data_IF_866180283798
#
_entry.id   IF_866180283798
#
_cell.length_a   1.000
_cell.length_b   1.000
_cell.length_c   1.000
_cell.angle_alpha   90.00
_cell.angle_beta   90.00
_cell.angle_gamma   90.00
#
_symmetry.space_group_name_H-M   'P 1'
#
loop_
_entity.id
_entity.type
_entity.pdbx_description
1 polymer ?
#
# COMPACT_ATOMS: atom_id res chain seq x y z
N UNK A 1 90.06 -28.19 -44.76
CA UNK A 1 88.19 -28.24 -44.44
C UNK A 1 87.71 -29.44 -44.52
N UNK A 2 87.50 -30.10 -43.11
CA UNK A 2 86.75 -31.49 -42.85
C UNK A 2 85.58 -31.61 -42.02
N UNK A 3 84.31 -32.02 -42.67
CA UNK A 3 83.63 -31.36 -41.58
C UNK A 3 82.83 -32.88 -41.63
N UNK A 4 82.45 -32.78 -39.61
CA UNK A 4 82.17 -33.43 -39.13
C UNK A 4 80.16 -33.94 -39.35
N UNK A 5 80.42 -35.38 -39.23
CA UNK A 5 78.51 -35.17 -39.58
C UNK A 5 78.47 -36.72 -38.30
N UNK A 6 78.13 -36.24 -37.31
CA UNK A 6 77.81 -36.85 -36.05
C UNK A 6 76.13 -37.52 -36.24
N UNK A 7 75.80 -38.60 -36.00
CA UNK A 7 74.84 -38.93 -35.67
C UNK A 7 73.76 -38.71 -34.83
N UNK A 8 72.30 -37.97 -35.59
CA UNK A 8 71.29 -37.25 -34.46
C UNK A 8 70.75 -38.32 -33.52
N UNK A 9 70.57 -38.79 -32.81
CA UNK A 9 69.64 -39.40 -31.80
C UNK A 9 68.28 -39.34 -31.38
N UNK A 10 67.67 -40.20 -31.79
CA UNK A 10 66.15 -39.71 -31.47
C UNK A 10 66.11 -40.02 -29.93
N UNK A 11 64.96 -39.02 -29.66
CA UNK A 11 64.20 -39.45 -28.07
C UNK A 11 62.93 -40.30 -28.24
N UNK A 12 63.27 -41.50 -26.83
CA UNK A 12 62.95 -42.65 -26.69
C UNK A 12 61.01 -42.09 -26.57
N UNK A 13 59.91 -42.33 -27.78
CA UNK A 13 58.84 -42.47 -27.07
C UNK A 13 58.45 -43.48 -26.14
N UNK A 14 58.55 -42.75 -25.10
CA UNK A 14 57.56 -43.75 -23.89
C UNK A 14 55.85 -43.67 -23.65
N UNK A 15 55.52 -44.08 -24.73
CA UNK A 15 54.19 -44.42 -24.48
C UNK A 15 53.70 -45.69 -23.33
N UNK A 16 53.94 -44.85 -22.09
CA UNK A 16 53.23 -45.32 -20.96
C UNK A 16 51.72 -45.60 -21.51
N UNK A 17 51.14 -46.79 -22.11
CA UNK A 17 49.89 -47.08 -21.80
C UNK A 17 49.83 -47.66 -20.09
N UNK A 18 48.92 -47.13 -19.84
CA UNK A 18 48.59 -47.15 -18.14
C UNK A 18 47.73 -48.02 -18.34
N UNK A 19 48.17 -49.29 -18.10
CA UNK A 19 47.62 -50.36 -17.92
C UNK A 19 46.17 -50.77 -16.60
N UNK A 20 44.96 -50.11 -17.24
CA UNK A 20 43.78 -49.89 -16.17
C UNK A 20 43.54 -51.07 -15.72
N UNK A 21 43.61 -51.18 -14.34
CA UNK A 21 43.25 -52.58 -13.45
C UNK A 21 41.57 -52.62 -13.73
N UNK A 22 40.77 -53.93 -13.70
CA UNK A 22 39.41 -54.43 -13.30
C UNK A 22 39.63 -53.52 -12.16
N UNK A 23 40.44 -53.60 -11.03
CA UNK A 23 39.84 -52.80 -9.83
C UNK A 23 39.90 -50.91 -9.97
N UNK A 24 40.33 -50.43 -10.70
CA UNK A 24 40.29 -49.02 -10.73
C UNK A 24 39.09 -48.69 -11.62
N UNK A 25 38.69 -49.71 -12.17
CA UNK A 25 37.07 -50.12 -12.93
C UNK A 25 36.32 -49.89 -12.25
N UNK A 26 36.19 -50.71 -11.41
CA UNK A 26 35.35 -50.99 -10.19
C UNK A 26 35.20 -50.09 -9.28
N UNK A 27 36.15 -49.40 -8.99
CA UNK A 27 36.32 -48.05 -7.79
C UNK A 27 35.28 -46.73 -8.93
N UNK A 28 35.76 -47.02 -9.82
CA UNK A 28 35.13 -45.67 -10.83
C UNK A 28 33.81 -45.97 -10.69
N UNK A 29 33.59 -47.18 -11.30
CA UNK A 29 31.85 -47.38 -11.16
C UNK A 29 31.28 -47.29 -10.18
N UNK A 30 31.71 -47.54 -8.63
CA UNK A 30 31.03 -47.39 -7.33
C UNK A 30 31.18 -46.04 -7.02
N UNK A 31 32.18 -44.66 -6.99
CA UNK A 31 32.22 -43.44 -7.47
C UNK A 31 30.71 -43.20 -8.21
N UNK A 32 31.10 -43.18 -9.04
CA UNK A 32 30.02 -42.94 -10.60
C UNK A 32 28.33 -43.07 -9.89
N UNK A 33 27.95 -44.29 -9.29
CA UNK A 33 26.83 -45.17 -8.59
C UNK A 33 26.41 -44.11 -7.61
N UNK A 34 27.81 -43.82 -6.75
CA UNK A 34 26.89 -43.12 -5.79
C UNK A 34 26.85 -41.71 -6.12
N UNK A 35 27.56 -40.75 -7.10
CA UNK A 35 27.26 -39.92 -7.73
C UNK A 35 25.54 -39.67 -8.33
N UNK A 36 25.41 -40.77 -9.18
CA UNK A 36 24.00 -40.74 -9.15
C UNK A 36 22.81 -40.84 -8.75
N UNK A 37 23.52 -41.42 -7.37
CA UNK A 37 22.15 -41.78 -6.42
C UNK A 37 22.20 -40.25 -5.45
N UNK A 38 23.51 -39.54 -5.39
CA UNK A 38 23.63 -38.23 -4.82
C UNK A 38 22.31 -37.51 -5.82
N UNK A 39 22.51 -37.61 -7.11
CA UNK A 39 22.11 -36.14 -7.96
C UNK A 39 20.47 -36.54 -8.13
N UNK A 40 20.00 -37.87 -8.09
CA UNK A 40 18.42 -38.22 -7.71
C UNK A 40 18.36 -37.60 -6.94
N UNK A 41 19.05 -37.47 -5.71
CA UNK A 41 18.27 -37.38 -4.12
C UNK A 41 17.80 -35.85 -3.90
N UNK A 42 19.46 -35.12 -5.18
CA UNK A 42 18.86 -33.76 -5.00
C UNK A 42 17.85 -33.11 -6.16
N UNK A 43 17.60 -33.79 -7.44
CA UNK A 43 16.84 -33.71 -8.22
C UNK A 43 14.86 -33.92 -7.13
N UNK A 44 14.82 -34.38 -6.77
CA UNK A 44 14.19 -34.63 -5.71
C UNK A 44 13.48 -34.05 -4.89
N UNK A 45 14.45 -33.18 -4.30
CA UNK A 45 14.35 -32.22 -3.08
C UNK A 45 13.98 -30.98 -3.79
N UNK A 46 14.51 -31.08 -5.35
CA UNK A 46 14.63 -29.48 -6.33
C UNK A 46 13.04 -30.27 -6.71
N UNK A 47 12.17 -30.89 -6.94
CA UNK A 47 11.17 -30.82 -7.67
C UNK A 47 9.95 -30.33 -6.54
N UNK A 48 10.70 -31.12 -5.27
CA UNK A 48 9.47 -30.89 -4.03
C UNK A 48 9.43 -29.35 -3.83
N UNK A 49 10.70 -28.73 -3.86
CA UNK A 49 10.68 -27.61 -3.88
C UNK A 49 10.06 -26.33 -4.66
N UNK A 50 10.26 -26.63 -5.77
CA UNK A 50 9.82 -26.38 -6.80
C UNK A 50 8.23 -26.48 -7.11
N UNK A 51 7.57 -27.77 -6.71
CA UNK A 51 6.22 -27.66 -6.39
C UNK A 51 5.33 -26.58 -4.65
N UNK A 52 6.43 -26.75 -3.92
CA UNK A 52 6.16 -25.73 -2.68
C UNK A 52 5.69 -24.40 -2.75
N UNK A 53 6.56 -23.68 -4.23
CA UNK A 53 6.72 -22.72 -4.60
C UNK A 53 5.58 -22.20 -5.34
N UNK A 54 5.34 -23.43 -6.24
CA UNK A 54 4.00 -23.16 -7.46
C UNK A 54 3.08 -23.06 -6.05
N UNK A 55 2.89 -23.59 -5.44
CA UNK A 55 1.62 -23.84 -4.52
C UNK A 55 1.39 -22.08 -3.81
N UNK A 56 2.62 -21.74 -3.25
CA UNK A 56 2.87 -20.51 -3.19
C UNK A 56 2.22 -19.26 -4.03
N UNK A 57 2.96 -19.41 -5.02
CA UNK A 57 2.41 -18.32 -5.69
C UNK A 57 0.69 -18.43 -6.41
N UNK A 58 0.23 -19.59 -6.36
CA UNK A 58 -1.46 -19.70 -6.49
C UNK A 58 -2.06 -18.73 -5.17
N UNK A 59 -1.73 -19.42 -4.13
CA UNK A 59 -1.80 -18.60 -2.39
C UNK A 59 -2.01 -17.35 -2.83
N UNK A 60 -0.61 -16.25 -2.98
CA UNK A 60 -0.68 -15.05 -3.44
C UNK A 60 -1.12 -14.41 -4.41
N UNK A 61 -1.37 -14.87 -5.61
CA UNK A 61 -2.51 -14.82 -6.43
C UNK A 61 -3.53 -14.63 -6.12
N UNK A 62 -4.04 -15.85 -5.18
CA UNK A 62 -5.64 -15.64 -4.99
C UNK A 62 -5.80 -14.53 -3.85
N UNK A 63 -4.90 -14.55 -2.90
CA UNK A 63 -5.01 -13.14 -1.71
C UNK A 63 -4.82 -11.54 -2.74
N UNK A 64 -4.26 -11.73 -3.48
CA UNK A 64 -4.26 -10.45 -4.03
C UNK A 64 -5.34 -10.09 -5.03
N UNK A 65 -6.14 -11.30 -5.75
CA UNK A 65 -7.54 -10.94 -6.03
C UNK A 65 -8.33 -10.55 -5.29
N UNK A 66 -8.63 -11.08 -3.69
CA UNK A 66 -9.08 -10.41 -2.78
C UNK A 66 -9.21 -9.34 -2.49
N UNK A 67 -7.84 -9.19 -1.81
CA UNK A 67 -7.31 -7.20 -1.56
C UNK A 67 -7.72 -6.64 -3.15
N UNK A 68 -7.36 -6.88 -4.24
CA UNK A 68 -8.20 -5.82 -5.22
C UNK A 68 -9.78 -5.90 -5.13
N UNK A 69 -10.29 -6.73 -4.72
CA UNK A 69 -12.37 -6.81 -4.49
C UNK A 69 -12.56 -5.44 -3.47
N UNK A 70 -11.89 -6.39 -2.45
CA UNK A 70 -11.80 -5.50 -1.09
C UNK A 70 -11.61 -3.92 -1.23
N UNK A 71 -10.11 -3.34 -1.81
CA UNK A 71 -9.90 -2.29 -2.12
C UNK A 71 -10.89 -1.49 -3.32
N UNK A 72 -11.45 -1.88 -4.24
CA UNK A 72 -12.22 -1.79 -5.18
C UNK A 72 -13.56 -1.38 -4.25
N UNK A 73 -14.16 -2.10 -3.47
CA UNK A 73 -15.45 -2.12 -2.29
C UNK A 73 -14.82 -0.54 -1.26
N UNK A 74 -14.09 -0.86 -1.01
CA UNK A 74 -13.74 0.17 -0.14
C UNK A 74 -13.76 1.97 -0.79
N UNK A 75 -13.83 1.36 -1.81
CA UNK A 75 -13.08 2.89 -3.01
C UNK A 75 -14.44 3.37 -3.26
N UNK A 76 -15.48 2.48 -3.63
CA UNK A 76 -17.00 2.86 -3.73
C UNK A 76 -17.50 3.12 -2.31
N UNK A 77 -17.65 2.93 -1.44
CA UNK A 77 -18.31 3.40 -0.17
C UNK A 77 -17.61 4.65 -0.07
N UNK A 78 -16.12 4.89 -0.08
CA UNK A 78 -15.55 6.36 0.44
C UNK A 78 -16.48 7.07 -0.56
N UNK A 79 -16.65 6.60 -1.95
CA UNK A 79 -16.88 8.08 -2.56
C UNK A 79 -18.31 7.95 -2.61
N UNK A 80 -18.83 7.17 -2.11
CA UNK A 80 -20.17 7.21 -1.28
C UNK A 80 -20.73 8.09 -0.24
N UNK A 81 -19.71 8.17 0.71
CA UNK A 81 -19.62 8.87 1.37
C UNK A 81 -19.00 10.64 1.37
N UNK A 82 -18.26 10.30 0.58
CA UNK A 82 -18.56 11.96 0.04
C UNK A 82 -19.17 12.19 -1.01
N UNK A 83 -20.22 11.99 -1.50
CA UNK A 83 -21.41 12.38 -2.09
C UNK A 83 -22.23 12.73 -1.61
N UNK A 84 -22.46 12.08 -0.32
CA UNK A 84 -23.37 12.10 1.03
C UNK A 84 -23.02 13.27 1.61
N UNK A 85 -21.70 13.56 1.44
CA UNK A 85 -21.14 14.72 2.36
C UNK A 85 -20.96 16.00 1.36
N UNK A 86 -21.13 15.90 0.30
CA UNK A 86 -21.04 16.65 -0.69
C UNK A 86 -22.64 17.29 -0.96
N UNK A 87 -23.39 16.81 -1.33
CA UNK A 87 -25.41 16.70 -0.79
C UNK A 87 -25.36 17.73 0.20
N UNK A 88 -24.74 17.42 1.60
CA UNK A 88 -24.91 18.06 2.63
C UNK A 88 -24.30 19.83 2.53
N UNK A 89 -23.70 20.02 1.10
CA UNK A 89 -22.93 21.60 1.54
C UNK A 89 -23.83 22.18 0.12
N UNK A 90 -24.56 21.73 -0.85
CA UNK A 90 -25.58 22.64 -1.62
C UNK A 90 -26.40 22.07 -2.06
N UNK A 91 -28.14 21.63 -1.91
CA UNK A 91 -29.37 22.01 -2.37
C UNK A 91 -30.15 21.69 -1.99
N UNK A 92 -31.02 23.58 -0.98
CA UNK A 92 -32.67 23.87 -1.07
C UNK A 92 -33.04 22.61 -2.48
N UNK A 93 -33.80 21.83 -1.89
CA UNK A 93 -35.46 21.65 -2.54
C UNK A 93 -35.61 20.17 -1.69
N UNK A 94 -36.89 20.51 -0.72
CA UNK A 94 -37.55 19.26 -0.59
C UNK A 94 -38.13 17.98 -0.78
N UNK A 95 -38.30 17.19 0.33
CA UNK A 95 -39.42 15.62 -0.24
C UNK A 95 -38.13 14.81 -0.44
N UNK A 96 -37.77 14.01 0.82
CA UNK A 96 -37.51 12.62 1.27
C UNK A 96 -37.77 12.37 2.93
N UNK A 97 -38.29 12.34 3.64
CA UNK A 97 -38.61 12.31 5.03
C UNK A 97 -37.73 11.11 5.59
N UNK A 98 -36.85 10.88 5.61
CA UNK A 98 -36.01 9.55 6.32
C UNK A 98 -35.76 9.93 7.80
N UNK A 99 -36.97 9.81 8.90
CA UNK A 99 -36.51 10.34 10.28
C UNK A 99 -35.92 9.78 10.67
N UNK A 100 -34.79 9.77 10.14
CA UNK A 100 -33.61 10.04 11.64
C UNK A 100 -32.39 10.54 11.10
N UNK A 101 -32.31 11.38 9.88
CA UNK A 101 -31.29 11.98 9.22
C UNK A 101 -31.52 14.03 9.26
N UNK A 102 -32.35 13.75 9.13
CA UNK A 102 -33.23 15.37 9.51
C UNK A 102 -32.99 15.78 10.58
N UNK A 103 -33.03 14.73 12.13
CA UNK A 103 -32.69 14.70 13.30
C UNK A 103 -30.91 15.18 13.30
N UNK A 104 -29.93 14.53 12.81
CA UNK A 104 -28.91 14.73 12.82
C UNK A 104 -28.26 15.95 12.18
N UNK A 105 -28.81 16.15 10.83
CA UNK A 105 -28.81 17.22 10.48
C UNK A 105 -28.94 18.81 11.31
N UNK A 106 -30.11 18.54 11.99
CA UNK A 106 -30.79 19.59 12.92
C UNK A 106 -30.08 20.05 13.63
N UNK A 107 -29.21 18.75 14.84
CA UNK A 107 -28.36 18.55 16.12
C UNK A 107 -27.15 19.32 15.42
N UNK A 108 -26.78 19.32 14.94
CA UNK A 108 -25.55 19.73 14.11
C UNK A 108 -25.62 21.11 13.66
N UNK A 109 -26.69 21.53 12.70
CA UNK A 109 -26.74 22.69 12.54
C UNK A 109 -26.79 23.54 13.95
N UNK A 110 -28.09 23.12 14.95
CA UNK A 110 -28.30 23.52 16.23
C UNK A 110 -26.67 23.98 17.50
N UNK A 111 -26.33 23.04 16.88
CA UNK A 111 -24.60 22.89 17.46
C UNK A 111 -23.80 24.31 17.22
N UNK A 112 -23.47 24.29 15.51
CA UNK A 112 -23.05 25.31 15.16
C UNK A 112 -23.48 26.98 15.74
N UNK A 113 -24.76 27.45 15.21
CA UNK A 113 -25.34 27.94 15.86
C UNK A 113 -25.76 28.30 17.14
N UNK A 114 -25.81 27.08 17.90
CA UNK A 114 -25.63 27.74 19.63
C UNK A 114 -24.83 28.82 20.22
N UNK A 115 -23.38 29.25 19.47
CA UNK A 115 -22.33 29.47 19.69
C UNK A 115 -23.00 31.07 19.28
N UNK A 116 -24.28 31.37 18.20
CA UNK A 116 -24.36 32.25 17.98
C UNK A 116 -25.51 33.64 18.97
N UNK A 117 -25.21 34.47 19.37
CA UNK A 117 -26.04 35.32 19.55
C UNK A 117 -26.62 36.34 18.65
N UNK A 118 -27.63 36.67 19.39
CA UNK A 118 -28.75 37.53 18.30
C UNK A 118 -29.16 38.76 19.53
N UNK A 119 -28.43 39.74 18.89
CA UNK A 119 -29.01 41.56 19.05
C UNK A 119 -30.19 42.11 18.40
N UNK A 120 -31.68 42.29 19.30
CA UNK A 120 -32.49 42.90 18.65
C UNK A 120 -32.55 44.07 19.14
N UNK A 121 -33.49 45.63 18.20
CA UNK A 121 -33.09 47.17 18.38
C UNK A 121 -32.00 47.07 18.65
N UNK A 122 -31.06 47.24 18.00
CA UNK A 122 -29.90 48.02 17.82
C UNK A 122 -29.89 48.79 17.11
N UNK A 123 -29.51 49.96 17.17
CA UNK A 123 -29.94 51.20 16.38
C UNK A 123 -28.71 51.15 15.55
N UNK A 124 -29.34 51.40 14.31
CA UNK A 124 -28.40 52.07 13.20
C UNK A 124 -27.42 52.46 13.02
N UNK A 125 -26.44 52.26 12.85
CA UNK A 125 -24.72 53.64 13.02
C UNK A 125 -24.09 52.71 12.04
N UNK A 126 -23.54 53.79 11.32
CA UNK A 126 -22.27 53.43 10.13
C UNK A 126 -21.19 52.89 10.77
N UNK A 127 -20.94 52.53 11.83
CA UNK A 127 -19.20 51.83 12.34
C UNK A 127 -19.59 50.59 12.53
N UNK A 128 -17.91 49.77 12.49
CA UNK A 128 -17.98 48.36 12.12
C UNK A 128 -18.50 47.61 12.68
N UNK A 129 -19.45 47.04 12.26
CA UNK A 129 -20.07 45.81 12.99
C UNK A 129 -19.67 45.13 13.99
N UNK A 130 -18.21 45.13 13.76
CA UNK A 130 -17.54 44.01 14.85
C UNK A 130 -17.25 45.34 15.73
N UNK A 131 -17.03 46.17 15.82
CA UNK A 131 -16.28 47.35 17.03
C UNK A 131 -18.47 47.78 17.94
N UNK A 132 -19.40 47.91 17.05
CA UNK A 132 -20.41 48.15 17.53
C UNK A 132 -21.02 46.39 18.54
N UNK A 133 -20.51 45.45 18.00
CA UNK A 133 -20.81 44.21 18.91
C UNK A 133 -20.32 44.16 19.89
N UNK A 134 -19.00 44.49 19.58
CA UNK A 134 -17.81 44.29 20.72
C UNK A 134 -18.12 45.09 22.37
N UNK A 135 -18.51 46.52 21.75
CA UNK A 135 -18.69 47.55 22.72
C UNK A 135 -20.62 47.16 23.67
N UNK A 136 -21.21 46.47 22.70
CA UNK A 136 -22.60 46.12 23.15
C UNK A 136 -22.61 44.70 24.54
N UNK A 137 -22.14 43.84 23.93
CA UNK A 137 -21.62 42.76 24.74
C UNK A 137 -20.87 43.04 25.75
N UNK A 138 -19.54 43.94 25.85
CA UNK A 138 -18.84 44.39 26.84
C UNK A 138 -20.05 45.28 27.69
N UNK A 139 -20.75 46.41 27.40
CA UNK A 139 -22.06 47.00 28.34
C UNK A 139 -22.91 46.11 29.13
N UNK A 140 -22.97 44.78 27.88
CA UNK A 140 -23.67 43.43 29.31
C UNK A 140 -22.87 42.73 29.87
N UNK A 141 -21.44 43.21 30.34
CA UNK A 141 -21.09 42.25 31.08
C UNK A 141 -20.70 41.21 31.13
N UNK A 142 -20.83 40.73 29.22
CA UNK A 142 -20.33 39.35 28.85
C UNK A 142 -18.87 39.27 28.21
N UNK A 143 -18.05 38.42 28.94
CA UNK A 143 -16.60 38.04 28.43
C UNK A 143 -16.99 37.01 27.74
N UNK A 144 -17.29 37.55 26.54
CA UNK A 144 -16.86 36.51 25.22
C UNK A 144 -16.08 36.56 24.42
N UNK A 145 -15.01 35.93 23.57
CA UNK A 145 -14.45 36.31 22.44
C UNK A 145 -15.51 36.29 21.17
N UNK A 146 -15.37 37.42 20.35
CA UNK A 146 -16.41 37.41 19.18
C UNK A 146 -15.99 36.98 17.96
N UNK A 147 -15.70 36.47 17.11
CA UNK A 147 -15.05 36.05 16.25
C UNK A 147 -15.88 36.18 15.02
N UNK A 148 -16.78 37.07 15.08
CA UNK A 148 -17.54 37.52 14.22
C UNK A 148 -18.78 37.91 14.38
N UNK A 149 -19.40 39.24 13.93
CA UNK A 149 -20.35 40.23 13.90
C UNK A 149 -20.88 40.11 12.29
N UNK A 150 -22.41 40.57 12.26
CA UNK A 150 -22.96 40.57 10.87
C UNK A 150 -24.29 40.47 11.32
N UNK A 151 -24.85 41.97 10.60
CA UNK A 151 -26.22 42.47 10.92
C UNK A 151 -26.99 41.65 9.35
N UNK A 152 -27.96 41.31 10.13
CA UNK A 152 -29.33 40.55 9.32
C UNK A 152 -29.97 41.48 8.58
N UNK A 153 -30.46 41.29 7.43
CA UNK A 153 -31.62 41.97 6.61
C UNK A 153 -31.46 43.57 6.23
N UNK A 154 -30.20 43.66 5.99
CA UNK A 154 -30.01 44.69 4.92
C UNK A 154 -29.94 44.41 3.34
#
# INVERSE_FOLDING_TARGET
>A
MSSNKSPVSKPPLTNTKKDVSLVDIMNTLKIMRNEIQSINSKLLTQENTSTAILNRMDTLSTEIISLKNENAKLKRDIEKLKTNSLEHTCSSNTANNIPGFDFVKEIHEREIKSRNILLFNVVESQDDEMKLATDLIKSLHIDVPITSAVRLGK
#
